data_IF_246790089054
#
_entry.id   IF_246790089054
#
_cell.length_a   1.000
_cell.length_b   1.000
_cell.length_c   1.000
_cell.angle_alpha   90.00
_cell.angle_beta   90.00
_cell.angle_gamma   90.00
#
_symmetry.space_group_name_H-M   'P 1'
#
loop_
_entity.id
_entity.type
_entity.pdbx_description
1 polymer ?
#
# COMPACT_ATOMS: atom_id res chain seq x y z
N UNK A 1 4.93 -58.31 49.56
CA UNK A 1 3.92 -57.05 49.34
C UNK A 1 4.65 -56.36 47.74
N UNK A 2 4.33 -56.70 47.10
CA UNK A 2 4.81 -56.27 45.24
C UNK A 2 4.13 -54.84 45.38
N UNK A 3 4.32 -53.69 45.32
CA UNK A 3 4.02 -52.26 45.01
C UNK A 3 3.86 -52.14 43.55
N UNK A 4 3.24 -52.66 43.15
CA UNK A 4 3.39 -52.28 41.51
C UNK A 4 3.00 -50.82 41.37
N UNK A 5 3.98 -49.89 41.44
CA UNK A 5 4.20 -48.59 40.69
C UNK A 5 3.83 -48.76 39.39
N UNK A 6 2.29 -48.15 38.97
CA UNK A 6 1.81 -48.26 37.90
C UNK A 6 2.62 -46.35 37.30
N UNK A 7 3.12 -46.88 36.78
CA UNK A 7 4.12 -45.49 36.03
C UNK A 7 3.01 -44.65 34.72
N UNK A 8 1.93 -44.12 35.16
CA UNK A 8 1.36 -43.21 34.22
C UNK A 8 2.33 -42.70 33.66
N UNK A 9 2.28 -42.94 32.45
CA UNK A 9 2.70 -41.63 31.69
C UNK A 9 1.89 -40.96 30.38
N UNK A 10 1.58 -39.76 31.22
CA UNK A 10 0.74 -39.58 30.53
C UNK A 10 1.49 -38.26 29.39
N UNK A 11 1.67 -38.92 28.24
CA UNK A 11 1.70 -38.63 26.82
C UNK A 11 1.00 -37.06 26.99
N UNK A 12 1.53 -36.30 27.14
CA UNK A 12 1.59 -34.79 26.60
C UNK A 12 1.30 -34.48 24.95
N UNK A 13 0.28 -34.48 24.39
CA UNK A 13 0.40 -34.88 23.58
C UNK A 13 -0.14 -33.04 22.79
N UNK A 14 1.06 -32.13 22.75
CA UNK A 14 1.17 -31.24 22.64
C UNK A 14 0.65 -30.73 20.98
N UNK A 15 -0.57 -30.69 21.24
CA UNK A 15 -1.38 -30.03 20.19
C UNK A 15 -1.09 -29.26 19.71
N UNK A 16 0.06 -29.12 18.42
CA UNK A 16 0.53 -27.45 18.08
C UNK A 16 -0.62 -26.91 17.05
N UNK A 17 -1.53 -26.25 18.28
CA UNK A 17 -2.66 -25.41 17.34
C UNK A 17 -1.74 -24.64 16.67
N UNK A 18 -1.87 -24.60 14.73
CA UNK A 18 -0.98 -23.69 14.14
C UNK A 18 -1.60 -22.30 14.94
N UNK A 19 -0.27 -21.55 15.36
CA UNK A 19 -0.93 -20.14 15.55
C UNK A 19 -1.48 -19.22 14.79
N UNK A 20 -2.35 -18.16 14.85
CA UNK A 20 -3.49 -17.48 13.53
C UNK A 20 -1.77 -17.22 13.15
N UNK A 21 -2.24 -17.25 11.91
CA UNK A 21 -1.27 -16.41 10.58
C UNK A 21 -1.95 -14.91 10.91
N UNK A 22 -1.13 -13.68 11.56
CA UNK A 22 -1.09 -12.57 11.52
C UNK A 22 -0.91 -11.86 10.00
N UNK A 23 -1.39 -11.34 9.68
CA UNK A 23 -1.10 -10.29 8.59
C UNK A 23 -0.14 -9.54 8.90
N UNK A 24 0.88 -9.33 8.30
CA UNK A 24 1.87 -8.12 8.72
C UNK A 24 1.17 -6.91 7.71
N UNK A 25 1.64 -5.97 8.76
CA UNK A 25 1.04 -4.39 7.98
C UNK A 25 1.74 -4.27 6.67
N UNK A 26 2.29 -4.67 5.86
CA UNK A 26 2.75 -4.98 4.14
C UNK A 26 1.37 -5.86 3.61
N UNK A 27 1.26 -6.89 4.62
CA UNK A 27 -0.03 -7.57 3.25
C UNK A 27 -1.54 -6.83 3.63
N UNK A 28 -2.11 -6.24 5.04
CA UNK A 28 -2.73 -4.93 5.38
C UNK A 28 -2.88 -4.23 4.17
N UNK A 29 -1.70 -3.75 4.27
CA UNK A 29 -0.92 -2.92 3.15
C UNK A 29 -1.92 -2.76 1.48
N UNK A 30 -1.28 -3.78 1.21
CA UNK A 30 -1.70 -4.59 -0.03
C UNK A 30 -3.16 -4.76 -0.22
N UNK A 31 -3.77 -5.19 1.07
CA UNK A 31 -5.55 -5.46 0.70
C UNK A 31 -5.83 -3.97 0.47
N UNK A 32 -5.66 -3.52 0.90
CA UNK A 32 -6.11 -1.77 0.98
C UNK A 32 -5.53 -1.37 -0.57
N UNK A 33 -4.72 -1.31 -0.98
CA UNK A 33 -4.17 -1.13 -2.80
C UNK A 33 -5.40 -2.00 -3.41
N UNK A 34 -5.18 -3.19 -3.74
CA UNK A 34 -6.29 -3.88 -3.95
C UNK A 34 -7.93 -3.53 -4.57
N UNK A 35 -8.28 -2.98 -3.05
CA UNK A 35 -9.36 -2.75 -3.03
C UNK A 35 -9.49 -1.78 -3.84
N UNK A 36 -8.22 -0.71 -3.39
CA UNK A 36 -8.69 0.68 -4.05
C UNK A 36 -8.82 0.82 -5.55
N UNK A 37 -7.85 0.14 -5.98
CA UNK A 37 -7.87 -0.28 -7.80
C UNK A 37 -9.28 -1.10 -8.22
N UNK A 38 -9.74 -2.01 -7.65
CA UNK A 38 -11.41 -2.59 -7.31
C UNK A 38 -11.96 -1.19 -7.51
N UNK A 39 -12.22 0.09 -6.74
CA UNK A 39 -13.35 1.02 -6.87
C UNK A 39 -13.21 2.37 -7.53
N UNK A 40 -11.70 2.25 -7.92
CA UNK A 40 -11.08 3.62 -9.16
C UNK A 40 -11.61 2.52 -10.25
N UNK A 41 -11.30 1.81 -10.87
CA UNK A 41 -12.03 1.22 -12.36
C UNK A 41 -13.54 1.03 -12.38
N UNK A 42 -14.09 1.40 -10.92
CA UNK A 42 -15.92 1.85 -11.08
C UNK A 42 -16.23 3.26 -11.44
N UNK A 43 -14.82 4.00 -10.88
CA UNK A 43 -15.13 5.45 -10.93
C UNK A 43 -15.11 6.22 -9.76
N UNK A 44 -15.11 5.12 -8.54
CA UNK A 44 -15.36 5.67 -7.62
C UNK A 44 -13.35 6.24 -6.35
N UNK A 45 -13.28 7.45 -7.26
CA UNK A 45 -12.05 7.56 -7.08
C UNK A 45 -12.20 8.21 -5.62
N UNK A 46 -12.66 8.83 -4.56
CA UNK A 46 -12.91 9.32 -3.64
C UNK A 46 -12.31 7.80 -2.86
N UNK A 47 -13.28 7.24 -3.21
CA UNK A 47 -13.12 6.02 -2.03
C UNK A 47 -11.50 4.91 -2.29
N UNK A 48 -11.39 5.08 -3.54
CA UNK A 48 -9.81 5.04 -3.94
C UNK A 48 -9.17 5.54 -3.21
N UNK A 49 -8.91 6.57 -3.16
CA UNK A 49 -7.98 7.52 -2.39
C UNK A 49 -8.22 7.39 -0.62
N UNK A 50 -9.05 6.89 -0.58
CA UNK A 50 -9.23 6.33 1.12
C UNK A 50 -8.81 5.21 1.21
N UNK A 51 -8.88 4.35 0.68
CA UNK A 51 -7.93 3.36 0.49
C UNK A 51 -6.60 3.07 0.75
N UNK A 52 -6.09 4.03 -0.48
CA UNK A 52 -4.54 4.37 -0.45
C UNK A 52 -4.09 4.89 0.78
N UNK A 53 -4.92 5.91 1.21
CA UNK A 53 -4.41 6.74 2.62
C UNK A 53 -4.26 5.30 3.16
N UNK A 54 -5.16 4.48 3.72
CA UNK A 54 -4.84 4.05 4.60
C UNK A 54 -3.60 2.84 4.28
N UNK A 55 -3.87 2.50 3.03
CA UNK A 55 -2.57 1.81 2.52
C UNK A 55 -1.09 2.83 3.11
N UNK A 56 -0.46 3.57 3.24
CA UNK A 56 0.28 4.17 3.10
C UNK A 56 0.10 4.74 4.86
N UNK A 57 -0.24 4.59 5.58
CA UNK A 57 -1.07 4.62 6.95
C UNK A 57 -0.11 3.36 7.66
N UNK A 58 -0.97 1.93 7.04
CA UNK A 58 -0.36 0.23 7.67
C UNK A 58 1.17 0.36 7.31
N UNK A 59 1.34 1.24 6.12
CA UNK A 59 3.07 0.41 5.62
C UNK A 59 3.30 2.22 4.71
N UNK A 60 4.01 2.63 5.16
CA UNK A 60 4.12 4.20 5.21
C UNK A 60 6.04 3.90 4.00
N UNK A 61 6.38 2.29 3.70
CA UNK A 61 7.41 2.19 2.90
C UNK A 61 7.19 1.74 1.61
N UNK A 62 5.74 1.54 1.18
CA UNK A 62 5.18 0.83 -0.02
C UNK A 62 5.11 1.32 -1.18
N UNK A 63 6.00 1.48 -2.19
CA UNK A 63 5.71 2.79 -3.10
C UNK A 63 4.48 2.25 -3.98
N UNK A 64 4.15 1.29 -4.42
CA UNK A 64 3.35 1.14 -4.92
C UNK A 64 1.70 1.93 -4.58
N UNK A 65 1.87 2.04 -3.06
CA UNK A 65 0.61 2.75 -2.46
C UNK A 65 0.87 4.27 -2.62
N UNK A 66 1.65 5.05 -2.84
CA UNK A 66 2.09 6.18 -2.93
C UNK A 66 2.06 6.56 -4.42
N UNK A 67 1.89 5.45 -5.26
CA UNK A 67 1.80 5.60 -6.73
C UNK A 67 0.52 5.72 -6.94
N UNK A 68 0.05 4.90 -6.66
CA UNK A 68 -1.56 4.41 -6.74
C UNK A 68 -2.22 5.77 -5.91
N UNK A 69 -1.84 6.28 -4.99
CA UNK A 69 -2.31 7.76 -4.42
C UNK A 69 -2.24 8.77 -5.09
N UNK A 70 -1.18 8.78 -5.64
CA UNK A 70 -0.66 9.97 -6.44
C UNK A 70 -1.90 9.84 -7.59
N UNK A 71 -1.84 8.49 -8.40
CA UNK A 71 -2.80 8.76 -9.72
C UNK A 71 -4.28 9.17 -9.26
N UNK A 72 -5.06 8.52 -8.13
CA UNK A 72 -6.13 9.33 -7.55
C UNK A 72 -6.25 10.57 -6.96
N UNK A 73 -4.81 11.27 -6.84
CA UNK A 73 -4.71 12.68 -6.54
C UNK A 73 -4.96 13.66 -8.09
N UNK A 74 -4.48 13.19 -8.84
CA UNK A 74 -4.55 13.43 -10.46
C UNK A 74 -5.82 13.25 -10.66
N UNK A 75 -6.63 12.54 -10.83
CA UNK A 75 -8.06 12.10 -11.18
C UNK A 75 -8.87 13.15 -10.21
N UNK A 76 -8.73 13.71 -9.35
CA UNK A 76 -9.05 14.57 -8.31
C UNK A 76 -8.87 16.27 -8.12
N UNK A 77 -7.90 16.49 -9.22
CA UNK A 77 -7.53 17.44 -9.03
C UNK A 77 -6.42 18.10 -8.15
N UNK A 78 -6.13 17.20 -7.57
CA UNK A 78 -5.07 17.94 -6.52
C UNK A 78 -3.56 17.29 -6.48
N UNK A 79 -3.08 18.16 -7.34
CA UNK A 79 -2.00 17.96 -8.03
C UNK A 79 -0.52 18.33 -7.29
N UNK A 80 -1.34 18.92 -6.13
CA UNK A 80 0.32 19.48 -4.74
C UNK A 80 0.53 18.17 -4.21
N UNK A 81 -0.52 17.94 -3.96
CA UNK A 81 -0.74 15.75 -3.36
C UNK A 81 0.14 15.01 -4.17
N UNK A 82 -0.55 15.18 -5.78
CA UNK A 82 -0.07 14.22 -6.46
C UNK A 82 1.35 14.01 -6.94
N UNK A 83 1.68 15.24 -7.44
CA UNK A 83 3.21 15.56 -6.75
C UNK A 83 4.31 14.99 -5.72
N UNK A 84 3.76 15.27 -4.33
CA UNK A 84 4.47 14.32 -3.45
C UNK A 84 4.30 13.29 -2.94
N UNK A 85 3.64 12.20 -3.35
CA UNK A 85 2.95 10.88 -3.38
C UNK A 85 3.74 10.01 -4.46
N UNK A 86 4.13 11.08 -6.06
CA UNK A 86 4.86 10.38 -6.98
C UNK A 86 6.60 10.56 -6.43
N UNK A 87 7.02 11.65 -5.99
CA UNK A 87 8.23 11.82 -5.06
C UNK A 87 8.36 11.17 -3.96
N UNK A 88 7.62 10.83 -3.30
CA UNK A 88 7.34 9.82 -2.02
C UNK A 88 7.56 8.66 -3.07
N UNK A 89 7.05 8.12 -3.87
CA UNK A 89 7.38 6.98 -4.42
C UNK A 89 8.49 6.34 -5.13
N UNK A 90 8.75 7.58 -5.81
CA UNK A 90 10.72 7.34 -6.05
C UNK A 90 11.28 7.61 -4.95
N UNK A 91 10.97 8.09 -4.43
CA UNK A 91 12.39 8.10 -2.93
C UNK A 91 12.56 6.54 -2.65
N UNK A 92 11.37 6.14 -2.26
CA UNK A 92 11.23 4.47 -1.86
C UNK A 92 11.54 3.45 -3.39
N UNK A 93 11.22 3.53 -4.07
CA UNK A 93 11.60 2.60 -5.40
C UNK A 93 12.07 3.61 -6.44
N UNK A 94 13.71 3.94 -6.22
CA UNK A 94 14.40 5.13 -7.29
C UNK A 94 14.16 4.67 -8.69
N UNK A 95 14.72 2.89 -8.67
CA UNK A 95 14.46 2.25 -10.02
C UNK A 95 13.23 1.58 -10.91
N UNK A 96 12.13 2.18 -9.95
CA UNK A 96 10.99 1.75 -10.61
C UNK A 96 10.44 2.50 -11.92
N UNK A 97 10.34 2.21 -12.63
CA UNK A 97 10.58 2.97 -14.17
C UNK A 97 8.76 2.89 -14.52
N UNK A 98 7.90 2.25 -14.01
CA UNK A 98 6.50 2.48 -14.31
C UNK A 98 6.65 3.92 -13.45
N UNK A 99 6.81 3.87 -11.87
CA UNK A 99 6.77 4.94 -11.39
C UNK A 99 7.14 6.52 -12.38
N UNK A 100 8.34 6.05 -12.37
CA UNK A 100 9.15 7.19 -13.12
C UNK A 100 8.09 7.77 -14.29
N UNK A 101 7.83 6.66 -15.18
CA UNK A 101 7.07 6.89 -16.59
C UNK A 101 5.35 8.00 -16.01
N UNK A 102 5.06 7.78 -14.57
CA UNK A 102 3.45 8.34 -14.34
C UNK A 102 4.15 9.52 -13.78
N UNK A 103 5.25 9.95 -12.70
CA UNK A 103 5.69 11.25 -12.53
C UNK A 103 6.10 11.67 -14.21
N UNK A 104 6.82 11.14 -14.64
CA UNK A 104 7.00 12.05 -16.28
C UNK A 104 5.70 12.55 -16.63
N UNK A 105 5.16 11.88 -17.06
CA UNK A 105 3.85 12.09 -17.68
C UNK A 105 2.87 13.18 -16.81
N UNK A 106 2.76 13.03 -15.33
CA UNK A 106 1.97 13.83 -14.60
C UNK A 106 2.42 15.31 -15.11
N UNK A 107 3.89 15.62 -14.81
CA UNK A 107 4.97 16.77 -14.97
C UNK A 107 4.42 17.30 -16.49
N UNK A 108 4.73 16.27 -16.96
CA UNK A 108 4.56 17.36 -18.41
C UNK A 108 2.90 17.66 -18.75
N UNK A 109 1.93 17.29 -18.60
CA UNK A 109 0.85 17.83 -18.16
C UNK A 109 0.72 18.71 -17.36
N UNK A 110 0.91 18.52 -16.07
CA UNK A 110 0.67 19.37 -15.12
C UNK A 110 1.21 20.91 -15.94
N UNK A 111 2.34 20.98 -15.77
CA UNK A 111 3.52 22.55 -16.54
C UNK A 111 2.61 22.49 -17.52
N UNK A 112 2.04 22.01 -18.46
CA UNK A 112 1.54 22.28 -20.02
C UNK A 112 0.19 23.24 -19.72
N UNK A 113 -0.70 22.83 -18.73
CA UNK A 113 -1.79 23.49 -18.31
C UNK A 113 -1.68 24.53 -16.61
N UNK A 114 -0.70 24.49 -16.37
CA UNK A 114 0.06 26.08 -15.54
C UNK A 114 0.03 27.19 -16.63
N UNK A 115 -1.17 28.05 -16.46
CA UNK A 115 -0.60 29.20 -17.06
C UNK A 115 0.22 30.21 -16.46
N UNK A 116 1.74 30.35 -16.18
CA UNK A 116 2.00 31.05 -15.56
C UNK A 116 3.72 31.01 -15.69
N UNK A 117 4.72 29.81 -16.03
CA UNK A 117 5.86 29.93 -15.53
C UNK A 117 6.53 29.91 -16.90
N UNK A 118 6.52 30.59 -17.93
CA UNK A 118 6.86 31.02 -19.02
C UNK A 118 6.94 32.70 -19.37
N UNK A 119 7.86 33.19 -18.09
CA UNK A 119 8.15 34.68 -18.16
C UNK A 119 9.13 35.03 -16.63
N UNK A 120 10.45 34.39 -17.15
CA UNK A 120 11.34 35.13 -16.94
C UNK A 120 12.57 34.66 -18.26
#
# INVERSE_FOLDING_TARGET
MNVRLAVFLLAFAATLSPLPSFATSRDEAKSQVEFGIGVAERGLWREAIYRWEKAVELDPSYPAAFNDLAIGYEHEGQFDKARKAYEKALELDPNNSQIRQNYELFKEINDRTSPGKDKS
#
